data_IF_161365851686
#
_entry.id   IF_161365851686
#
_cell.length_a   1.000
_cell.length_b   1.000
_cell.length_c   1.000
_cell.angle_alpha   90.00
_cell.angle_beta   90.00
_cell.angle_gamma   90.00
#
_symmetry.space_group_name_H-M   'P 1'
#
loop_
_entity.id
_entity.type
_entity.pdbx_description
1 polymer ?
#
# COMPACT_ATOMS: atom_id res chain seq x y z
N UNK A 1 -6.07 7.08 38.84
CA UNK A 1 -5.54 5.64 38.12
C UNK A 1 -4.85 6.58 36.89
N UNK A 2 -2.94 6.25 36.95
CA UNK A 2 -2.19 6.48 35.61
C UNK A 2 -2.39 5.75 34.56
N UNK A 3 -2.69 6.05 33.50
CA UNK A 3 -3.10 5.71 32.22
C UNK A 3 -1.58 5.59 31.39
N UNK A 4 -1.20 4.53 31.26
CA UNK A 4 0.11 4.32 30.35
C UNK A 4 0.26 4.20 29.18
N UNK A 5 0.37 5.09 28.12
CA UNK A 5 0.41 4.82 27.07
C UNK A 5 2.03 4.52 26.50
N UNK A 6 1.91 3.21 25.95
CA UNK A 6 3.10 2.67 25.85
C UNK A 6 3.49 3.37 24.15
N UNK A 7 5.04 3.59 24.27
CA UNK A 7 5.93 4.37 23.06
C UNK A 7 6.02 3.55 21.95
N UNK A 8 5.57 3.95 21.21
CA UNK A 8 5.86 3.13 19.38
C UNK A 8 7.55 2.49 19.15
N UNK A 9 7.48 1.23 19.04
CA UNK A 9 8.86 0.77 18.57
C UNK A 9 9.17 1.46 17.45
N UNK A 10 10.45 0.90 17.35
CA UNK A 10 11.20 1.77 16.40
C UNK A 10 10.89 1.14 14.75
N UNK A 11 10.29 1.81 14.23
CA UNK A 11 9.95 1.21 12.49
C UNK A 11 11.03 0.45 11.86
N UNK A 12 10.47 -0.93 11.29
CA UNK A 12 11.25 -2.20 11.04
C UNK A 12 10.97 -2.05 9.11
N UNK A 13 11.36 -2.40 8.40
CA UNK A 13 11.54 -2.51 6.97
C UNK A 13 10.94 -3.90 6.26
N UNK A 14 10.31 -3.76 5.52
CA UNK A 14 9.34 -5.12 5.13
C UNK A 14 9.66 -5.39 3.56
N UNK A 15 9.74 -6.25 2.51
CA UNK A 15 9.90 -6.13 1.28
C UNK A 15 8.27 -7.09 0.78
N UNK A 16 7.52 -6.66 0.14
CA UNK A 16 6.74 -7.72 -0.36
C UNK A 16 7.22 -7.63 -2.30
N UNK A 17 6.85 -9.13 -2.43
CA UNK A 17 6.81 -9.00 -4.10
C UNK A 17 5.50 -9.21 -4.52
N UNK A 18 5.40 -8.55 -5.49
CA UNK A 18 3.97 -8.24 -5.65
C UNK A 18 3.77 -9.35 -6.98
N UNK A 19 4.51 -10.13 -7.70
CA UNK A 19 4.74 -10.82 -8.93
C UNK A 19 3.57 -12.26 -8.53
N UNK A 20 2.38 -12.10 -9.51
CA UNK A 20 1.35 -12.80 -9.59
C UNK A 20 0.43 -12.92 -8.47
N UNK A 21 0.48 -12.00 -7.49
CA UNK A 21 -0.69 -11.59 -6.73
C UNK A 21 -1.91 -11.11 -7.28
N UNK A 22 -3.01 -10.71 -6.55
CA UNK A 22 -4.08 -10.03 -6.56
C UNK A 22 -3.83 -8.59 -5.79
N UNK A 23 -4.04 -7.28 -6.48
CA UNK A 23 -3.75 -6.20 -6.12
C UNK A 23 -4.24 -6.01 -4.28
N UNK A 24 -5.83 -6.92 -4.27
CA UNK A 24 -6.20 -6.52 -2.87
C UNK A 24 -5.49 -7.69 -1.63
N UNK A 25 -4.59 -8.29 -2.50
CA UNK A 25 -3.85 -9.12 -0.94
C UNK A 25 -2.59 -8.30 -0.51
N UNK A 26 -1.85 -7.83 -1.33
CA UNK A 26 -0.62 -7.05 -1.09
C UNK A 26 -1.47 -5.86 -0.68
N UNK A 27 -2.03 -4.96 -1.21
CA UNK A 27 -3.15 -3.68 -0.14
C UNK A 27 -3.38 -4.46 1.13
N UNK A 28 -3.95 -4.94 1.52
CA UNK A 28 -4.36 -5.66 2.77
C UNK A 28 -2.95 -5.99 3.67
N UNK A 29 -2.15 -6.49 3.16
CA UNK A 29 -1.11 -6.79 3.78
C UNK A 29 -0.30 -5.64 4.16
N UNK A 30 -0.06 -4.93 3.39
CA UNK A 30 0.73 -3.69 3.39
C UNK A 30 -0.12 -2.43 4.43
N UNK A 31 -1.46 -2.80 4.06
CA UNK A 31 -2.15 -1.43 5.02
C UNK A 31 -2.00 -2.02 6.85
N UNK A 32 -2.17 -3.22 6.73
CA UNK A 32 -1.92 -4.13 8.68
C UNK A 32 -0.75 -3.81 8.54
N UNK A 33 0.39 -4.27 8.10
CA UNK A 33 2.16 -3.98 8.38
C UNK A 33 2.04 -2.29 8.55
N UNK A 34 1.76 -1.31 7.75
CA UNK A 34 1.73 -0.04 7.63
C UNK A 34 0.84 0.82 9.33
N UNK A 35 -0.02 -0.01 9.00
CA UNK A 35 -0.72 0.45 10.70
C UNK A 35 0.30 0.39 11.71
N UNK A 36 0.46 -1.08 12.07
CA UNK A 36 0.98 -1.68 12.59
C UNK A 36 0.32 -2.60 13.89
N UNK A 37 -0.52 -2.71 13.17
CA UNK A 37 -1.36 -3.97 13.50
C UNK A 37 -1.12 -5.57 13.98
N UNK A 38 0.24 -5.28 13.24
CA UNK A 38 0.76 -6.79 13.64
C UNK A 38 1.47 -6.89 14.97
N UNK A 39 1.85 -5.40 15.83
CA UNK A 39 2.71 -5.56 16.91
C UNK A 39 1.43 -5.42 18.11
N UNK A 40 1.82 -5.97 19.12
CA UNK A 40 1.07 -6.32 20.20
C UNK A 40 1.42 -4.36 20.98
N UNK A 41 1.95 -3.86 20.81
CA UNK A 41 2.14 -2.55 21.14
C UNK A 41 1.00 -1.39 20.24
N UNK A 42 0.55 -1.95 19.59
CA UNK A 42 -0.51 -1.22 19.08
C UNK A 42 -1.59 -0.62 19.75
N UNK A 43 -1.17 0.86 18.58
CA UNK A 43 -2.17 1.84 19.67
C UNK A 43 -2.89 2.59 18.66
N UNK A 44 -4.44 3.36 18.48
CA UNK A 44 -4.81 4.00 17.14
C UNK A 44 -4.62 5.02 16.99
N UNK A 45 -4.05 5.86 18.11
CA UNK A 45 -3.53 7.50 17.86
C UNK A 45 -2.36 7.63 17.71
N UNK A 46 -1.19 6.59 17.90
CA UNK A 46 -0.28 6.67 17.38
C UNK A 46 0.26 5.51 16.25
N UNK A 47 1.47 6.66 15.53
CA UNK A 47 1.88 5.87 14.14
C UNK A 47 2.99 4.84 14.61
N UNK A 48 2.45 3.41 15.07
CA UNK A 48 3.14 2.24 15.92
C UNK A 48 3.72 1.27 14.26
N UNK A 49 3.28 1.69 12.74
CA UNK A 49 3.74 0.58 11.72
C UNK A 49 4.87 0.91 11.52
N UNK A 50 5.42 -0.08 10.41
CA UNK A 50 6.63 -0.62 10.00
C UNK A 50 6.63 0.46 8.52
N UNK A 51 7.94 0.53 7.64
CA UNK A 51 7.98 0.57 6.19
C UNK A 51 8.10 -0.51 5.26
N UNK A 52 6.84 -0.62 4.39
CA UNK A 52 6.87 -1.74 3.41
C UNK A 52 7.11 -1.30 1.91
N UNK A 53 8.19 -1.82 1.19
CA UNK A 53 8.39 -1.88 0.46
C UNK A 53 7.49 -2.80 -0.60
N UNK A 54 7.33 -2.57 -1.82
CA UNK A 54 6.56 -2.94 -2.73
C UNK A 54 7.34 -3.40 -3.82
N UNK A 55 7.55 -4.56 -4.56
CA UNK A 55 8.46 -4.49 -5.78
C UNK A 55 7.53 -5.17 -6.87
N UNK A 56 7.62 -5.40 -8.04
CA UNK A 56 7.06 -5.70 -9.62
C UNK A 56 5.75 -5.78 -9.44
N UNK A 57 5.42 -4.11 -9.06
CA UNK A 57 4.28 -3.50 -9.22
C UNK A 57 3.53 -3.99 -10.64
N UNK A 58 4.13 -4.07 -12.04
CA UNK A 58 3.80 -4.17 -13.47
C UNK A 58 3.24 -5.83 -13.36
N UNK A 59 3.88 -6.42 -12.66
CA UNK A 59 3.54 -8.26 -12.70
C UNK A 59 2.36 -8.54 -11.62
N UNK A 60 1.55 -7.89 -11.42
CA UNK A 60 0.72 -7.87 -10.77
C UNK A 60 -0.37 -9.01 -11.40
N UNK A 61 -1.31 -9.84 -10.58
CA UNK A 61 -2.07 -10.60 -11.43
C UNK A 61 -3.53 -9.92 -10.90
N UNK A 62 -3.79 -9.78 -12.57
CA UNK A 62 -5.74 -9.38 -12.87
C UNK A 62 -6.32 -9.87 -13.27
N UNK A 63 -7.62 -10.23 -12.57
CA UNK A 63 -8.67 -11.05 -13.03
C UNK A 63 -9.19 -10.23 -14.20
N UNK A 64 -9.71 -11.11 -15.34
CA UNK A 64 -9.55 -10.45 -16.63
C UNK A 64 -11.14 -9.48 -16.64
N UNK A 65 -12.21 -9.85 -15.61
CA UNK A 65 -12.99 -9.29 -15.50
C UNK A 65 -12.74 -7.65 -14.67
N UNK A 66 -12.60 -8.01 -14.16
CA UNK A 66 -11.86 -6.50 -12.97
C UNK A 66 -11.05 -5.15 -13.78
N UNK A 67 -10.09 -5.48 -14.86
CA UNK A 67 -9.42 -4.74 -15.52
C UNK A 67 -10.17 -3.86 -16.40
N UNK A 68 -11.37 -4.67 -16.77
CA UNK A 68 -12.09 -3.79 -17.38
C UNK A 68 -13.43 -2.73 -16.85
N UNK A 69 -13.87 -3.67 -15.60
CA UNK A 69 -15.19 -2.94 -15.03
C UNK A 69 -14.63 -1.89 -14.06
N UNK A 70 -13.17 -2.12 -13.43
CA UNK A 70 -12.73 -1.14 -12.46
C UNK A 70 -12.24 0.22 -13.24
N UNK A 71 -13.31 1.31 -12.94
CA UNK A 71 -12.66 3.09 -13.13
C UNK A 71 -11.82 3.75 -12.10
N UNK A 72 -11.20 4.45 -12.99
CA UNK A 72 -10.76 5.53 -12.11
C UNK A 72 -11.19 7.04 -12.71
N UNK A 73 -11.44 7.31 -11.77
CA UNK A 73 -12.27 8.84 -11.97
C UNK A 73 -11.46 10.00 -11.72
N UNK A 74 -11.29 10.96 -12.12
CA UNK A 74 -10.46 12.23 -12.01
C UNK A 74 -11.28 13.42 -12.40
N UNK A 75 -11.58 13.81 -11.31
CA UNK A 75 -12.14 15.67 -12.30
C UNK A 75 -10.84 16.68 -11.66
N UNK A 76 -11.02 18.14 -12.54
CA UNK A 76 -10.09 18.70 -12.88
C UNK A 76 -10.55 20.08 -11.97
N UNK A 77 -11.82 19.97 -11.62
CA UNK A 77 -12.39 20.96 -11.13
C UNK A 77 -12.97 22.05 -12.19
N UNK A 78 -13.11 21.95 -13.22
CA UNK A 78 -13.81 22.79 -14.78
C UNK A 78 -14.97 21.70 -14.82
N UNK A 79 -16.16 22.65 -15.55
CA UNK A 79 -17.47 22.08 -15.31
C UNK A 79 -16.99 20.94 -16.88
N UNK A 80 -17.75 19.77 -16.79
CA UNK A 80 -17.53 18.75 -17.82
C UNK A 80 -16.22 17.96 -17.80
N UNK A 81 -15.24 18.67 -17.39
CA UNK A 81 -13.85 17.58 -17.19
C UNK A 81 -13.49 16.56 -15.91
N UNK A 82 -14.36 15.16 -16.09
CA UNK A 82 -14.15 14.10 -15.72
C UNK A 82 -13.14 13.21 -16.53
N UNK A 83 -12.20 12.76 -16.31
CA UNK A 83 -11.70 11.93 -17.07
C UNK A 83 -11.40 10.48 -16.58
N UNK A 84 -11.59 9.56 -17.03
CA UNK A 84 -11.71 8.10 -16.95
C UNK A 84 -11.03 7.56 -17.23
N UNK A 85 -10.21 6.62 -16.60
CA UNK A 85 -9.38 5.68 -17.18
C UNK A 85 -9.76 4.11 -16.63
N UNK A 86 -9.40 2.82 -17.41
CA UNK A 86 -9.59 1.98 -16.76
C UNK A 86 -8.33 1.23 -16.28
N UNK A 87 -8.43 0.19 -14.75
CA UNK A 87 -7.32 -0.39 -14.18
C UNK A 87 -6.32 -0.73 -15.49
N UNK A 88 -6.65 -1.81 -16.15
CA UNK A 88 -5.90 -2.23 -17.36
C UNK A 88 -4.86 -0.57 -18.10
N UNK A 89 -5.66 0.00 -18.11
CA UNK A 89 -4.80 1.26 -18.69
C UNK A 89 -4.30 2.23 -18.05
N UNK A 90 -4.25 2.27 -16.59
CA UNK A 90 -3.77 3.01 -15.31
C UNK A 90 -2.82 2.09 -14.60
N UNK A 91 -2.12 0.60 -14.76
CA UNK A 91 -1.40 -0.09 -14.75
C UNK A 91 -0.48 0.04 -15.76
N UNK A 92 -0.42 0.39 -16.85
CA UNK A 92 0.42 0.45 -18.06
C UNK A 92 1.11 1.86 -17.92
N UNK A 93 0.00 3.31 -17.54
CA UNK A 93 0.62 4.01 -17.24
C UNK A 93 1.25 4.48 -15.88
N UNK A 94 1.21 3.68 -15.31
CA UNK A 94 1.29 4.01 -13.38
C UNK A 94 0.82 3.05 -12.89
N UNK A 95 2.09 1.69 -12.50
CA UNK A 95 1.79 0.78 -12.04
C UNK A 95 1.85 1.00 -10.47
N UNK A 96 2.36 1.81 -10.17
CA UNK A 96 2.81 2.00 -8.37
C UNK A 96 1.62 3.14 -7.73
N UNK A 97 0.78 3.95 -8.70
CA UNK A 97 -0.17 4.66 -8.50
C UNK A 97 -1.30 3.83 -8.05
N UNK A 98 -1.30 2.26 -8.89
CA UNK A 98 -2.80 1.36 -8.52
C UNK A 98 -2.60 0.64 -7.12
N UNK A 99 -1.52 0.68 -6.55
CA UNK A 99 -1.04 -0.13 -5.34
C UNK A 99 -1.16 0.94 -4.45
N UNK A 100 -0.44 1.90 -4.45
CA UNK A 100 -0.63 3.56 -3.52
C UNK A 100 -2.38 3.53 -3.55
N UNK A 101 -2.88 3.54 -4.65
CA UNK A 101 -3.99 4.07 -3.77
C UNK A 101 -5.42 3.15 -3.63
N UNK A 102 -5.00 1.71 -3.63
CA UNK A 102 -5.20 0.45 -2.88
C UNK A 102 -5.22 0.38 -1.67
N UNK A 103 -4.10 0.24 -1.36
CA UNK A 103 -3.35 0.48 -0.01
C UNK A 103 -3.76 1.95 0.92
N UNK A 104 -3.71 2.94 0.10
CA UNK A 104 -4.95 4.41 0.89
C UNK A 104 -5.98 4.04 0.86
N UNK A 105 -6.74 3.44 -0.20
CA UNK A 105 -7.98 2.91 0.44
C UNK A 105 -8.75 2.16 1.62
N UNK A 106 -7.39 1.34 1.82
CA UNK A 106 -8.05 0.57 3.09
C UNK A 106 -7.13 0.82 4.33
N UNK A 107 -6.41 2.18 4.45
CA UNK A 107 -6.44 2.67 5.26
C UNK A 107 -7.19 3.83 5.76
N UNK A 108 -7.09 4.37 7.30
CA UNK A 108 -8.43 4.66 8.09
C UNK A 108 -8.62 6.37 7.39
N UNK A 109 -9.40 6.79 7.42
CA UNK A 109 -9.52 8.15 7.13
C UNK A 109 -9.45 8.72 7.98
N UNK A 110 -8.10 9.34 8.62
CA UNK A 110 -7.75 10.06 9.72
C UNK A 110 -6.56 10.37 9.22
N UNK A 111 -5.73 11.78 10.06
CA UNK A 111 -5.16 12.45 9.87
C UNK A 111 -3.77 12.20 10.10
N UNK A 112 -3.85 10.57 10.23
CA UNK A 112 -2.35 10.27 10.46
C UNK A 112 -1.93 9.22 9.27
N UNK A 113 -3.42 9.37 8.26
CA UNK A 113 -2.99 8.43 7.03
C UNK A 113 -2.28 8.61 6.41
N UNK A 114 -1.77 9.99 6.04
CA UNK A 114 -0.94 10.73 5.38
C UNK A 114 0.78 10.35 5.66
N UNK A 115 0.95 10.48 6.99
CA UNK A 115 2.35 9.75 7.50
C UNK A 115 2.11 7.84 7.35
N UNK A 116 1.12 7.78 7.24
CA UNK A 116 1.36 6.25 7.35
C UNK A 116 1.39 5.74 5.41
N UNK A 117 0.81 6.52 4.34
CA UNK A 117 1.42 6.50 3.41
C UNK A 117 2.55 6.71 2.91
N UNK A 118 2.81 7.58 3.52
CA UNK A 118 4.49 7.92 3.17
C UNK A 118 5.55 6.69 3.55
N UNK A 119 5.06 5.56 4.75
CA UNK A 119 5.96 4.47 4.74
C UNK A 119 5.91 3.35 3.66
N UNK A 120 5.00 3.66 3.04
CA UNK A 120 4.66 2.61 1.21
C UNK A 120 5.80 3.15 0.45
N UNK A 121 6.44 2.17 -0.17
CA UNK A 121 7.17 2.22 -1.40
C UNK A 121 7.27 1.52 -2.01
N UNK A 122 6.64 1.97 -3.43
CA UNK A 122 6.32 1.44 -4.79
C UNK A 122 6.91 1.10 -5.62
N UNK A 123 7.66 0.19 -6.20
CA UNK A 123 8.53 -0.45 -7.26
C UNK A 123 8.40 -0.39 -8.64
N UNK A 124 8.22 -0.65 -9.67
CA UNK A 124 7.75 -0.87 -10.93
C UNK A 124 8.60 -1.91 -11.50
N UNK A 125 10.06 -2.31 -10.94
CA UNK A 125 10.63 -3.79 -11.05
C UNK A 125 10.92 -4.17 -9.71
N UNK A 126 12.52 -4.97 -9.97
CA UNK A 126 12.89 -5.73 -8.53
C UNK A 126 13.93 -4.74 -8.01
N UNK A 127 14.49 -4.27 -8.31
CA UNK A 127 15.20 -3.01 -7.99
C UNK A 127 14.63 -1.84 -7.00
N UNK A 128 15.18 -1.72 -5.72
CA UNK A 128 14.77 -0.93 -4.71
C UNK A 128 16.47 -0.27 -4.29
N UNK A 129 16.18 1.16 -3.61
CA UNK A 129 17.36 2.21 -3.48
C UNK A 129 17.92 1.67 -1.83
N UNK A 130 16.83 0.64 -1.05
CA UNK A 130 16.44 0.19 0.53
C UNK A 130 17.41 -0.82 0.95
N UNK A 131 18.41 -1.20 0.23
CA UNK A 131 19.21 -2.32 0.47
C UNK A 131 19.60 -2.31 1.94
N UNK A 132 20.23 -1.02 1.60
CA UNK A 132 20.86 -0.60 3.26
C UNK A 132 19.81 -0.73 4.61
N UNK A 133 18.80 -1.15 4.32
CA UNK A 133 17.97 -0.96 5.67
C UNK A 133 17.57 -2.40 5.72
N UNK A 134 18.22 -3.42 5.22
CA UNK A 134 17.64 -5.13 5.31
C UNK A 134 16.49 -5.18 5.35
N UNK A 135 15.31 -5.07 4.44
CA UNK A 135 14.39 -5.00 4.95
C UNK A 135 13.96 -6.88 5.01
N UNK A 136 12.86 -7.22 5.55
CA UNK A 136 12.75 -8.53 5.93
C UNK A 136 11.22 -9.23 4.41
N UNK A 137 11.79 -10.25 4.29
CA UNK A 137 10.63 -10.47 3.27
C UNK A 137 9.19 -11.22 4.27
N UNK A 138 8.12 -10.51 3.69
CA UNK A 138 6.75 -10.50 4.01
C UNK A 138 6.11 -11.26 3.06
N UNK A 139 6.09 -12.95 3.46
CA UNK A 139 5.03 -13.75 2.60
C UNK A 139 3.19 -13.63 2.66
N UNK A 140 3.21 -13.30 1.20
CA UNK A 140 1.30 -13.84 1.04
C UNK A 140 1.27 -14.73 1.41
N UNK A 141 0.27 -15.39 1.77
CA UNK A 141 -0.64 -16.90 2.04
C UNK A 141 -1.17 -16.91 0.63
N UNK A 142 -0.67 -17.72 -0.04
CA UNK A 142 -1.67 -18.22 -1.48
C UNK A 142 -2.54 -18.97 -0.62
N UNK A 143 -3.95 -18.59 -0.10
CA UNK A 143 -5.09 -19.57 -0.14
C UNK A 143 -5.49 -19.48 -1.53
#
# INVERSE_FOLDING_TARGET
MKTTTVKPAAPKWHIIDAEGQSIGKIAVKAAMVIRGKHKATFSPHQLCGDHVIVINAEKVKLPPKKGLRKMYHRHTGYPGNMKHSNLTQMLEKKPTYVIENAVKGMLEANRLRQQMVKRLHVFVGAEHPYNAQQPSPLTIIRT
#
